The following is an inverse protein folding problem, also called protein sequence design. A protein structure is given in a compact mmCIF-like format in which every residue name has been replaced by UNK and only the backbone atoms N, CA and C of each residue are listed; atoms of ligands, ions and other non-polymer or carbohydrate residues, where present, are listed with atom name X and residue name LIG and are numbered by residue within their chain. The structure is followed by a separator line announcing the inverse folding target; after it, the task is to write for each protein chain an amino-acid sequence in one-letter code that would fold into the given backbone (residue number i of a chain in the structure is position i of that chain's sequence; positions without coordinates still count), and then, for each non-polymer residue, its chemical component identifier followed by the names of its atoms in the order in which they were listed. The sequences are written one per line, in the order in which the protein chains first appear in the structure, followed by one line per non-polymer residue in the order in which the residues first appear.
data_IF_040613846211
#
_entry.id   IF_040613846211
#
_cell.length_a   1.000
_cell.length_b   1.000
_cell.length_c   1.000
_cell.angle_alpha   90.00
_cell.angle_beta   90.00
_cell.angle_gamma   90.00
#
_symmetry.space_group_name_H-M   'P 1'
#
loop_
_entity.id
_entity.type
_entity.pdbx_description
1 polymer ?
#
# COMPACT_ATOMS: atom_id res chain seq x y z
N UNK A 1 -3.63 9.61 11.03
CA UNK A 1 -4.46 8.20 11.11
C UNK A 1 -5.60 8.37 10.86
N UNK A 2 -6.52 8.91 11.76
CA UNK A 2 -7.96 8.94 11.14
C UNK A 2 -8.34 9.52 9.93
N UNK A 3 -7.77 10.24 9.32
CA UNK A 3 -8.53 10.45 7.58
C UNK A 3 -7.97 9.38 6.60
N UNK A 4 -7.04 8.75 6.89
CA UNK A 4 -6.59 7.41 5.83
C UNK A 4 -7.72 6.38 6.26
N UNK A 5 -7.99 5.83 8.10
CA UNK A 5 -9.03 5.34 8.25
C UNK A 5 -10.23 5.55 7.54
N UNK A 6 -10.75 6.84 7.91
CA UNK A 6 -12.15 7.26 6.70
C UNK A 6 -11.90 6.91 5.65
N UNK A 7 -10.98 7.29 4.96
CA UNK A 7 -10.66 7.35 3.65
C UNK A 7 -10.61 5.28 3.29
N UNK A 8 -10.37 4.57 3.38
CA UNK A 8 -10.71 3.69 3.68
C UNK A 8 -11.91 2.66 4.06
N UNK A 9 -12.38 3.15 5.05
CA UNK A 9 -13.89 3.22 5.19
C UNK A 9 -14.61 3.39 3.89
N UNK A 10 -14.69 4.75 3.25
CA UNK A 10 -15.43 5.19 2.15
C UNK A 10 -14.90 3.98 1.17
N UNK A 11 -13.50 3.44 0.94
CA UNK A 11 -13.41 2.54 -0.22
C UNK A 11 -13.86 1.36 0.22
N UNK A 12 -13.78 1.23 1.17
CA UNK A 12 -14.72 -0.80 1.40
C UNK A 12 -15.56 -0.54 0.70
N UNK A 13 -16.78 0.44 0.88
CA UNK A 13 -17.97 0.30 0.37
C UNK A 13 -18.00 0.92 -1.09
N UNK A 14 -16.83 1.40 -1.50
CA UNK A 14 -17.19 1.15 -3.07
C UNK A 14 -17.17 0.05 -4.10
N UNK A 15 -17.62 -0.28 -5.12
CA UNK A 15 -17.17 -1.34 -6.02
C UNK A 15 -16.51 -0.27 -7.01
N UNK A 16 -15.38 -0.64 -7.33
CA UNK A 16 -14.02 -0.12 -7.86
C UNK A 16 -14.09 -0.99 -8.99
N UNK A 17 -13.02 -0.33 -10.24
CA UNK A 17 -12.50 -1.26 -11.05
C UNK A 17 -11.20 -2.21 -10.66
N UNK A 18 -10.56 -2.89 -10.85
CA UNK A 18 -9.40 -3.80 -10.24
C UNK A 18 -8.51 -3.52 -10.41
N UNK A 19 -8.34 -2.45 -11.45
CA UNK A 19 -7.04 -1.41 -11.05
C UNK A 19 -6.87 -0.32 -10.43
N UNK A 20 -8.44 0.14 -10.07
CA UNK A 20 -8.57 0.72 -8.84
C UNK A 20 -8.29 0.28 -7.84
N UNK A 21 -8.90 -1.34 -7.40
CA UNK A 21 -8.49 -2.00 -6.25
C UNK A 21 -6.91 -2.04 -5.61
N UNK A 22 -6.06 -2.12 -6.71
CA UNK A 22 -4.80 -2.97 -6.42
C UNK A 22 -4.05 -0.94 -6.46
N UNK A 23 -4.19 -0.35 -6.69
CA UNK A 23 -3.83 1.74 -6.76
C UNK A 23 -4.67 1.46 -5.35
N UNK A 24 -5.28 1.58 -4.75
CA UNK A 24 -5.85 2.06 -3.65
C UNK A 24 -5.31 1.01 -2.44
N UNK A 25 -4.70 0.14 -2.79
CA UNK A 25 -4.52 -1.35 -2.12
C UNK A 25 -2.63 -0.73 -1.62
N UNK A 26 -1.81 -0.53 -2.52
CA UNK A 26 -0.91 0.09 -3.01
C UNK A 26 -0.27 1.27 -1.94
N UNK A 27 -1.50 2.36 -2.05
CA UNK A 27 -1.46 3.75 -1.97
C UNK A 27 -1.87 3.88 -0.62
N UNK A 28 -2.77 2.94 0.28
CA UNK A 28 -2.79 2.67 1.20
C UNK A 28 -1.71 1.77 1.96
N UNK A 29 -0.88 1.30 1.62
CA UNK A 29 0.68 0.49 1.98
C UNK A 29 1.37 2.26 2.30
N UNK A 30 1.45 2.85 1.33
CA UNK A 30 2.56 3.79 0.81
C UNK A 30 2.17 4.90 2.32
N UNK A 31 0.72 5.43 2.43
CA UNK A 31 0.41 6.10 2.95
C UNK A 31 0.69 5.62 4.83
N UNK A 32 0.39 4.62 5.10
CA UNK A 32 0.81 4.02 6.39
C UNK A 32 2.63 3.85 6.54
N UNK A 33 3.12 3.74 5.96
CA UNK A 33 4.31 3.55 6.50
C UNK A 33 5.32 4.78 6.09
N UNK A 34 4.33 5.88 5.55
CA UNK A 34 4.97 7.48 5.50
C UNK A 34 4.72 8.18 6.72
N UNK A 35 3.24 7.76 7.32
CA UNK A 35 2.86 8.13 8.52
C UNK A 35 3.94 7.72 9.90
N UNK A 36 4.14 6.64 9.48
CA UNK A 36 5.16 5.60 10.43
C UNK A 36 4.35 5.59 11.74
N UNK A 37 2.91 5.74 12.53
CA UNK A 37 2.48 5.41 13.45
C UNK A 37 2.99 5.09 14.43
N UNK A 38 3.59 3.81 14.34
CA UNK A 38 4.37 2.61 15.65
C UNK A 38 6.03 3.04 15.57
N UNK A 39 6.11 2.97 16.83
CA UNK A 39 7.56 2.53 17.22
C UNK A 39 7.79 1.51 16.35
N UNK A 40 7.47 0.53 15.95
CA UNK A 40 8.47 -0.76 15.16
C UNK A 40 7.03 -1.35 15.22
N UNK A 41 7.18 -1.97 13.54
CA UNK A 41 6.09 -2.69 12.86
C UNK A 41 5.41 -2.42 11.54
N UNK A 42 5.52 -1.02 11.43
CA UNK A 42 5.09 -0.22 10.20
C UNK A 42 4.99 -1.13 9.04
N UNK A 43 6.36 -1.65 8.58
CA UNK A 43 6.08 -2.25 7.36
C UNK A 43 5.68 -3.78 7.30
N UNK A 44 5.45 -4.27 8.53
CA UNK A 44 4.67 -5.16 8.54
C UNK A 44 2.79 -5.50 8.52
N UNK A 45 2.57 -3.80 9.34
CA UNK A 45 1.13 -3.67 9.20
C UNK A 45 1.12 -3.06 8.04
N UNK A 46 2.16 -2.06 7.59
CA UNK A 46 1.14 -1.79 6.01
C UNK A 46 1.12 -3.10 5.11
N UNK A 47 1.66 -4.02 5.22
CA UNK A 47 1.81 -5.06 4.00
C UNK A 47 0.30 -6.04 4.60
N UNK A 48 0.24 -5.94 5.64
CA UNK A 48 -1.27 -6.94 5.80
C UNK A 48 -2.18 -5.83 5.74
N UNK A 49 -2.39 -4.57 5.90
CA UNK A 49 -3.48 -3.58 5.44
C UNK A 49 -3.46 -3.49 4.05
N UNK A 50 -2.67 -3.72 3.22
CA UNK A 50 -2.57 -3.97 1.74
C UNK A 50 -3.16 -5.50 1.26
N UNK A 51 -2.75 -6.66 2.04
CA UNK A 51 -3.16 -7.63 1.50
C UNK A 51 -4.83 -7.62 2.02
N UNK A 52 -5.11 -7.24 3.48
CA UNK A 52 -6.47 -7.32 3.83
C UNK A 52 -7.40 -6.35 3.11
N UNK A 53 -7.10 -5.21 2.77
CA UNK A 53 -7.79 -4.44 1.46
C UNK A 53 -8.34 -5.65 0.42
N UNK A 54 -7.08 -5.91 -0.36
CA UNK A 54 -7.23 -6.75 -1.11
C UNK A 54 -8.51 -7.73 -1.23
N UNK A 55 -8.43 -8.48 -0.04
CA UNK A 55 -9.30 -9.30 0.14
C UNK A 55 -10.15 -9.14 0.38
N UNK A 56 -10.78 -7.79 1.36
CA UNK A 56 -11.97 -7.32 1.12
C UNK A 56 -12.92 -6.93 -0.52
N UNK A 57 -11.73 -6.71 -1.26
CA UNK A 57 -12.04 -6.14 -2.81
C UNK A 57 -12.43 -7.56 -3.34
N UNK A 58 -11.62 -8.51 -3.65
CA UNK A 58 -11.66 -9.64 -4.17
C UNK A 58 -12.26 -10.68 -3.81
N UNK A 59 -11.97 -11.09 -2.53
CA UNK A 59 -12.32 -12.32 -1.51
C UNK A 59 -11.33 -12.84 -1.19
N UNK A 60 -11.95 -14.32 -0.31
CA UNK A 60 -10.60 -14.55 0.31
C UNK A 60 -9.37 -15.55 -0.68
N UNK A 61 -9.93 -15.30 -1.75
CA UNK A 61 -8.49 -15.94 -2.50
C UNK A 61 -7.35 -14.76 -2.76
N UNK A 62 -7.73 -13.73 -2.88
CA UNK A 62 -7.00 -12.22 -2.52
C UNK A 62 -5.39 -12.59 -1.84
N UNK A 63 -5.86 -13.61 -0.62
CA UNK A 63 -4.93 -13.75 0.44
C UNK A 63 -3.46 -14.55 0.01
N UNK A 64 -3.55 -14.90 -0.89
CA UNK A 64 -2.61 -16.03 -2.00
C UNK A 64 -1.84 -15.48 -2.88
N UNK A 65 -2.11 -13.92 -2.49
CA UNK A 65 -1.28 -13.56 -3.62
C UNK A 65 -0.08 -12.97 -2.97
N UNK A 66 1.21 -12.85 -3.57
CA UNK A 66 2.71 -13.50 -2.65
C UNK A 66 3.18 -11.95 -2.71
N UNK A 67 2.57 -10.81 -2.62
CA UNK A 67 3.04 -9.19 -2.70
C UNK A 67 4.35 -9.50 -1.67
N UNK A 68 3.75 -9.88 -0.45
CA UNK A 68 5.30 -9.96 0.63
C UNK A 68 6.36 -10.44 -0.18
N UNK A 69 6.54 -11.59 -0.81
CA UNK A 69 7.52 -11.95 -1.78
C UNK A 69 8.16 -11.58 -2.38
N UNK A 70 7.04 -10.62 -3.57
CA UNK A 70 7.51 -9.14 -4.44
C UNK A 70 8.61 -8.29 -3.87
N UNK A 71 8.12 -7.85 -2.96
CA UNK A 71 8.38 -6.41 -2.25
C UNK A 71 10.12 -7.22 -1.35
N UNK A 72 10.18 -8.67 -1.03
CA UNK A 72 10.93 -9.20 -0.31
C UNK A 72 12.06 -9.32 -1.07
N UNK A 73 11.76 -10.03 -2.53
CA UNK A 73 13.13 -10.15 -3.65
C UNK A 73 13.05 -8.84 -4.53
N UNK A 74 12.04 -7.52 -4.06
CA UNK A 74 12.75 -6.45 -4.75
C UNK A 74 12.75 -5.01 -3.81
N UNK A 75 13.70 -6.08 -2.69
CA UNK A 75 13.77 -5.24 -1.63
C UNK A 75 14.44 -3.46 -1.76
N UNK A 76 15.28 -3.42 -3.03
CA UNK A 76 15.97 -2.42 -2.87
C UNK A 76 14.81 -1.45 -3.39
N UNK A 77 14.34 -1.63 -4.49
CA UNK A 77 13.36 -1.01 -5.38
C UNK A 77 11.91 -0.50 -4.23
N UNK A 78 11.74 -1.22 -3.41
CA UNK A 78 10.53 -0.91 -2.62
C UNK A 78 10.92 -0.19 -1.77
N UNK A 79 12.11 -0.33 -1.11
CA UNK A 79 12.70 1.55 -0.09
C UNK A 79 12.90 2.39 -1.15
N UNK A 80 13.84 2.02 -2.27
CA UNK A 80 13.64 3.46 -2.94
C UNK A 80 12.52 4.14 -3.13
N UNK A 81 11.40 3.16 -4.05
CA UNK A 81 10.45 4.13 -4.29
C UNK A 81 9.51 4.83 -3.21
N UNK A 82 9.54 4.21 -2.03
CA UNK A 82 9.33 4.82 -0.61
C UNK A 82 9.55 6.18 -0.71
N UNK A 83 11.32 6.23 -0.98
CA UNK A 83 11.99 7.19 -0.41
C UNK A 83 11.80 8.31 -1.80
N UNK A 84 11.69 7.93 -2.64
CA UNK A 84 11.53 8.88 -4.02
C UNK A 84 10.24 9.90 -3.37
N UNK A 85 9.44 9.86 -2.34
CA UNK A 85 8.58 10.94 -2.19
C UNK A 85 8.89 11.86 -1.04
N UNK A 86 10.04 11.98 -1.16
CA UNK A 86 10.51 12.51 0.33
C UNK A 86 10.68 11.77 1.96
N UNK A 87 11.45 12.62 2.98
CA UNK A 87 11.33 12.13 3.87
C UNK A 87 10.54 12.45 5.17
N UNK A 88 10.13 13.81 5.25
CA UNK A 88 9.34 14.61 5.78
C UNK A 88 7.66 14.37 5.40
N UNK A 89 6.89 13.82 6.09
CA UNK A 89 5.33 13.38 6.04
C UNK A 89 5.01 14.85 5.40
N UNK A 90 4.83 15.83 5.99
CA UNK A 90 4.34 17.55 5.22
C UNK A 90 4.88 17.72 3.97
N UNK A 91 6.26 17.00 3.59
CA UNK A 91 6.93 17.74 2.61
C UNK A 91 6.71 16.33 1.25
N UNK A 92 6.07 15.76 1.32
CA UNK A 92 5.99 14.35 0.62
C UNK A 92 5.72 14.70 -0.83
N UNK A 93 5.83 14.47 -2.44
CA UNK A 93 5.62 14.09 -3.45
C UNK A 93 5.08 13.19 -4.03
N UNK A 94 4.03 13.46 -3.71
CA UNK A 94 3.05 12.25 -4.24
C UNK A 94 2.75 12.19 -5.71
N UNK A 95 3.36 13.12 -6.50
CA UNK A 95 3.46 12.97 -7.66
C UNK A 95 4.60 11.69 -8.36
N UNK A 96 5.64 11.39 -7.18
CA UNK A 96 6.78 10.53 -7.19
C UNK A 96 5.91 8.99 -6.98
N UNK A 97 4.91 8.86 -6.36
CA UNK A 97 4.46 7.85 -6.29
C UNK A 97 4.16 6.42 -7.03
N UNK A 98 4.07 6.63 -8.34
CA UNK A 98 3.61 6.05 -9.34
C UNK A 98 4.81 4.53 -9.65
N UNK A 99 5.86 4.38 -9.18
CA UNK A 99 7.61 3.62 -9.16
C UNK A 99 6.48 2.63 -7.83
N UNK A 100 6.29 3.04 -6.64
CA UNK A 100 5.62 2.15 -5.90
C UNK A 100 4.76 1.55 -5.62
N UNK A 101 3.19 2.45 -6.70
CA UNK A 101 2.38 1.77 -6.69
C UNK A 101 1.98 0.43 -7.63
N UNK A 102 3.10 0.72 -8.87
CA UNK A 102 2.90 -0.20 -9.42
C UNK A 102 3.93 -1.38 -9.27
N UNK A 103 4.53 -1.58 -7.91
CA UNK A 103 4.78 -3.02 -7.57
C UNK A 103 3.98 -4.08 -7.38
N UNK A 104 2.86 -3.38 -6.68
CA UNK A 104 1.74 -4.70 -6.36
C UNK A 104 1.21 -5.33 -7.21
N UNK A 105 0.73 -4.83 -8.57
CA UNK A 105 0.09 -5.22 -9.67
C UNK A 105 1.46 -6.61 -9.81
N UNK A 106 2.42 -6.09 -10.25
CA UNK A 106 3.70 -7.45 -10.38
C UNK A 106 3.69 -8.65 -9.55
N UNK A 107 3.34 -8.63 -8.50
CA UNK A 107 2.67 -10.07 -8.05
C UNK A 107 1.85 -10.86 -8.10
N UNK A 108 1.01 -11.11 -9.02
CA UNK A 108 0.11 -11.60 -9.91
C UNK A 108 1.04 -12.49 -11.07
#
# INVERSE_FOLDING_TARGET
MEKLFHDIDVLIKKKPFLEEIFYFASFIHLIFVKIHPCNDGNGRTARLLEKWFLAQKLGEKAWFIQSEKMYFNNHHNYYQNIRKLGLEYTELDYSEALPFVLMLPTSL
#
